data_IF_456520416815
#
_entry.id   IF_456520416815
#
_cell.length_a   1.000
_cell.length_b   1.000
_cell.length_c   1.000
_cell.angle_alpha   90.00
_cell.angle_beta   90.00
_cell.angle_gamma   90.00
#
_symmetry.space_group_name_H-M   'P 1'
#
loop_
_entity.id
_entity.type
_entity.pdbx_description
1 polymer ?
#
# COMPACT_ATOMS: atom_id res chain seq x y z
N UNK A 1 3.56 -3.46 -10.84
CA UNK A 1 4.17 -2.42 -11.25
C UNK A 1 5.06 -1.96 -10.74
N UNK A 2 6.32 -1.33 -11.20
CA UNK A 2 7.64 -1.55 -10.66
C UNK A 2 8.05 -0.26 -9.84
N UNK A 3 7.95 0.28 -8.99
CA UNK A 3 8.22 1.49 -7.85
C UNK A 3 9.58 1.29 -7.50
N UNK A 4 10.39 2.07 -8.04
CA UNK A 4 11.18 2.96 -7.21
C UNK A 4 11.51 2.81 -5.57
N UNK A 5 12.44 1.58 -5.42
CA UNK A 5 11.94 1.14 -3.71
C UNK A 5 13.38 2.46 -2.67
N UNK A 6 12.61 2.88 -1.49
CA UNK A 6 13.82 3.36 -0.73
C UNK A 6 13.53 3.04 0.59
N UNK A 7 14.95 2.50 1.25
CA UNK A 7 14.66 2.58 2.46
C UNK A 7 14.30 3.79 3.41
N UNK A 8 13.32 3.60 4.09
CA UNK A 8 13.76 4.91 5.27
C UNK A 8 13.66 3.99 6.83
N UNK A 9 14.70 4.48 7.20
CA UNK A 9 14.86 3.87 8.93
C UNK A 9 13.66 4.46 9.98
N UNK A 10 13.73 3.91 10.95
CA UNK A 10 12.32 4.08 11.63
C UNK A 10 12.98 5.18 12.38
N UNK A 11 12.49 6.43 12.03
CA UNK A 11 13.21 7.76 12.83
C UNK A 11 11.81 8.37 13.19
N UNK A 12 11.19 8.61 14.25
CA UNK A 12 10.55 9.62 14.27
C UNK A 12 9.84 11.14 14.27
N UNK A 13 11.13 11.38 13.66
CA UNK A 13 11.15 12.76 12.83
C UNK A 13 10.83 12.59 10.74
N UNK A 14 10.61 11.39 10.92
CA UNK A 14 10.17 10.74 9.37
C UNK A 14 11.49 9.96 8.63
N UNK A 15 10.99 10.16 7.28
CA UNK A 15 12.66 10.12 6.84
C UNK A 15 12.36 10.93 5.23
N UNK A 16 13.82 11.07 4.55
CA UNK A 16 14.15 12.36 3.49
C UNK A 16 14.70 11.42 2.46
N UNK A 17 14.14 11.22 1.20
CA UNK A 17 14.29 10.20 0.06
C UNK A 17 14.53 11.61 -0.82
N UNK A 18 16.16 11.65 -1.83
CA UNK A 18 16.32 12.68 -3.39
C UNK A 18 16.19 11.39 -4.29
N UNK A 19 15.67 12.09 -5.53
CA UNK A 19 15.66 10.82 -6.24
C UNK A 19 15.64 11.58 -7.86
N UNK A 20 16.47 10.86 -8.75
CA UNK A 20 16.76 11.60 -9.88
C UNK A 20 16.50 10.54 -10.79
N UNK A 21 15.38 11.34 -12.23
CA UNK A 21 14.78 10.84 -13.63
C UNK A 21 15.63 11.35 -14.62
N UNK A 22 16.28 10.35 -15.15
CA UNK A 22 17.48 10.74 -16.02
C UNK A 22 17.03 10.83 -17.70
N UNK A 23 15.49 10.22 -17.56
CA UNK A 23 14.97 10.15 -18.77
C UNK A 23 14.18 11.16 -18.85
N UNK A 24 13.86 12.32 -18.56
CA UNK A 24 13.19 13.23 -18.45
C UNK A 24 13.53 14.40 -19.24
N UNK A 25 14.38 14.51 -19.23
CA UNK A 25 15.00 15.51 -20.09
C UNK A 25 14.94 14.97 -21.56
N UNK A 26 15.18 13.61 -22.13
CA UNK A 26 15.19 13.32 -23.31
C UNK A 26 13.62 12.12 -23.61
N UNK A 27 12.62 12.30 -22.74
CA UNK A 27 11.23 12.09 -23.00
C UNK A 27 10.57 13.44 -23.25
N UNK A 28 11.01 14.47 -23.52
CA UNK A 28 10.42 15.45 -24.30
C UNK A 28 8.72 15.36 -23.80
N UNK A 29 8.75 15.72 -22.35
CA UNK A 29 7.29 15.79 -22.31
C UNK A 29 7.26 16.00 -20.64
N UNK A 30 6.29 16.69 -20.22
CA UNK A 30 5.67 17.01 -19.05
C UNK A 30 5.67 15.38 -18.00
N UNK A 31 6.19 15.88 -16.75
CA UNK A 31 6.16 14.24 -15.93
C UNK A 31 5.33 14.30 -14.96
N UNK A 32 4.66 14.04 -14.02
CA UNK A 32 4.35 13.66 -12.37
C UNK A 32 4.61 12.23 -11.85
N UNK A 33 4.90 13.25 -11.01
CA UNK A 33 5.64 12.22 -9.99
C UNK A 33 4.87 11.44 -8.87
N UNK A 34 4.85 10.10 -8.30
CA UNK A 34 3.88 10.07 -7.19
C UNK A 34 5.03 9.05 -6.21
N UNK A 35 5.08 9.40 -4.77
CA UNK A 35 5.71 9.18 -4.05
C UNK A 35 4.49 8.62 -2.50
N UNK A 36 4.84 7.78 -2.40
CA UNK A 36 4.32 6.97 -1.10
C UNK A 36 5.37 6.19 -0.11
N UNK A 37 4.60 6.90 1.37
CA UNK A 37 4.90 6.31 2.50
C UNK A 37 4.67 4.97 2.64
N UNK A 38 5.10 3.66 2.67
CA UNK A 38 4.54 2.23 3.28
C UNK A 38 4.77 2.09 4.85
N UNK A 39 4.20 2.50 5.87
CA UNK A 39 4.65 1.44 7.29
C UNK A 39 4.77 0.29 6.67
N UNK A 40 5.92 0.10 8.13
CA UNK A 40 5.67 -1.78 8.57
C UNK A 40 4.58 -1.98 8.86
N UNK A 41 3.88 -3.45 8.36
CA UNK A 41 2.64 -4.43 8.89
C UNK A 41 2.84 -3.68 10.24
N UNK A 42 1.16 -3.49 10.42
CA UNK A 42 0.70 -3.39 11.61
C UNK A 42 -0.96 -4.39 11.48
N UNK A 43 -0.94 -5.17 12.50
CA UNK A 43 -2.35 -5.57 12.64
C UNK A 43 -3.63 -4.38 12.31
N UNK A 44 -4.37 -4.43 12.18
CA UNK A 44 -5.73 -3.82 11.50
C UNK A 44 -7.05 -4.39 11.47
N UNK A 45 -8.33 -3.55 12.36
CA UNK A 45 -9.56 -4.03 12.24
C UNK A 45 -10.01 -4.22 10.59
N UNK A 46 -10.23 -5.14 10.13
CA UNK A 46 -11.18 -5.27 8.82
C UNK A 46 -9.83 -4.67 7.67
N UNK A 47 -8.87 -5.51 7.81
CA UNK A 47 -7.43 -5.43 7.11
C UNK A 47 -7.56 -5.85 5.79
N UNK A 48 -8.01 -7.06 6.19
CA UNK A 48 -8.31 -8.03 4.96
C UNK A 48 -10.17 -8.33 4.81
N UNK A 49 -10.75 -7.30 4.50
CA UNK A 49 -12.19 -6.91 4.15
C UNK A 49 -12.93 -8.00 3.29
N UNK A 50 -12.41 -8.68 2.40
CA UNK A 50 -12.51 -9.62 1.37
C UNK A 50 -12.48 -11.22 1.82
N UNK A 51 -12.03 -11.48 2.76
CA UNK A 51 -11.33 -12.16 3.14
C UNK A 51 -11.22 -13.77 2.51
N UNK A 52 -10.54 -13.88 1.55
CA UNK A 52 -11.20 -15.23 0.67
C UNK A 52 -10.50 -16.51 1.15
N UNK A 53 -11.47 -17.24 0.63
CA UNK A 53 -11.52 -18.99 0.97
C UNK A 53 -10.58 -19.45 -0.17
N UNK A 54 -9.82 -19.94 -0.39
CA UNK A 54 -9.33 -20.81 -1.25
C UNK A 54 -9.59 -22.29 -1.35
N UNK A 55 -9.42 -23.26 -2.53
CA UNK A 55 -9.77 -24.65 -2.16
C UNK A 55 -7.91 -24.92 -2.25
N UNK A 56 -7.63 -26.32 -2.29
CA UNK A 56 -6.71 -26.75 -2.24
C UNK A 56 -5.67 -26.67 -3.50
N UNK A 57 -6.17 -26.23 -4.69
CA UNK A 57 -5.50 -25.72 -5.94
C UNK A 57 -5.44 -24.32 -6.26
N UNK A 58 -6.17 -23.30 -4.69
CA UNK A 58 -5.71 -22.00 -5.13
C UNK A 58 -6.84 -21.03 -5.32
N UNK A 59 -7.50 -21.54 -5.92
CA UNK A 59 -8.68 -20.89 -6.48
C UNK A 59 -10.10 -20.58 -5.30
N UNK A 60 -10.15 -19.30 -5.70
CA UNK A 60 -11.22 -18.82 -4.55
C UNK A 60 -12.85 -19.27 -4.82
N UNK A 61 -13.32 -19.69 -3.41
CA UNK A 61 -14.42 -20.31 -3.72
C UNK A 61 -15.32 -19.63 -3.07
N UNK A 62 -15.03 -18.71 -2.26
CA UNK A 62 -16.17 -18.08 -1.49
C UNK A 62 -15.47 -16.41 -0.84
N UNK A 63 -16.05 -15.62 -0.70
CA UNK A 63 -15.65 -14.12 0.52
C UNK A 63 -16.27 -14.18 1.42
N UNK A 64 -15.04 -14.27 2.76
CA UNK A 64 -15.69 -14.51 4.18
C UNK A 64 -15.21 -13.39 5.12
N UNK A 65 -16.28 -11.69 4.63
CA UNK A 65 -16.11 -10.62 5.34
C UNK A 65 -16.05 -10.77 6.86
N UNK A 66 -15.34 -10.34 7.89
CA UNK A 66 -15.29 -9.81 9.25
C UNK A 66 -16.47 -8.93 9.05
N UNK A 67 -17.56 -9.49 10.00
CA UNK A 67 -18.87 -8.61 10.23
C UNK A 67 -18.94 -7.74 11.40
N UNK A 68 -18.02 -8.07 12.37
CA UNK A 68 -18.20 -7.54 13.17
C UNK A 68 -19.64 -7.37 14.19
N UNK A 69 -20.44 -8.59 14.07
CA UNK A 69 -21.48 -8.88 14.65
C UNK A 69 -21.54 -10.47 14.93
N UNK A 70 -22.62 -11.02 15.10
CA UNK A 70 -23.17 -12.56 15.42
C UNK A 70 -23.25 -13.16 14.20
N UNK A 71 -22.14 -12.63 13.14
CA UNK A 71 -22.06 -13.61 11.89
C UNK A 71 -20.68 -14.09 11.96
N UNK A 72 -20.04 -13.56 12.79
CA UNK A 72 -18.63 -13.84 12.98
C UNK A 72 -18.31 -14.22 14.07
N UNK A 73 -17.24 -15.28 14.43
CA UNK A 73 -17.50 -15.69 15.52
C UNK A 73 -16.29 -14.88 16.12
N UNK A 74 -17.43 -15.58 17.25
CA UNK A 74 -16.70 -14.56 19.04
C UNK A 74 -15.67 -14.37 18.89
N UNK A 75 -14.55 -15.50 18.82
CA UNK A 75 -13.04 -15.29 19.16
C UNK A 75 -12.61 -14.65 17.62
N UNK A 76 -12.65 -14.44 16.23
CA UNK A 76 -12.30 -13.07 15.64
C UNK A 76 -12.54 -12.18 15.75
N UNK A 77 -11.19 -11.35 16.02
CA UNK A 77 -10.90 -10.41 16.29
C UNK A 77 -10.85 -9.30 15.14
N UNK A 78 -11.33 -9.76 13.83
CA UNK A 78 -11.53 -9.21 12.62
C UNK A 78 -9.70 -8.23 11.95
N UNK A 79 -8.54 -9.11 12.61
CA UNK A 79 -7.56 -8.45 12.65
C UNK A 79 -7.18 -8.89 11.32
N UNK A 80 -6.04 -8.30 10.80
CA UNK A 80 -5.13 -9.00 9.65
C UNK A 80 -3.95 -7.81 9.30
N UNK A 81 -2.84 -8.19 9.06
CA UNK A 81 -2.01 -7.55 8.58
C UNK A 81 -2.13 -6.78 7.67
N UNK A 82 -1.96 -5.28 8.10
CA UNK A 82 -2.21 -4.15 6.71
C UNK A 82 -0.78 -3.30 6.56
N UNK A 83 -0.39 -2.62 5.77
CA UNK A 83 0.56 -1.78 5.00
C UNK A 83 -0.10 -0.28 4.87
N UNK A 84 0.38 0.42 6.33
CA UNK A 84 -0.73 2.00 6.12
C UNK A 84 0.47 2.81 4.87
N UNK A 85 -0.43 3.46 4.39
CA UNK A 85 0.19 4.29 3.09
C UNK A 85 -0.11 6.02 3.26
N UNK A 86 0.62 6.47 2.94
CA UNK A 86 1.05 7.70 2.81
C UNK A 86 0.85 8.61 1.60
N UNK A 87 0.21 9.00 0.80
CA UNK A 87 0.70 9.41 -0.64
C UNK A 87 1.31 10.92 -0.56
N UNK A 88 1.56 11.36 -1.30
CA UNK A 88 2.17 12.27 -1.97
C UNK A 88 1.18 13.08 -2.85
N UNK A 89 0.99 14.38 -2.71
CA UNK A 89 0.35 14.94 -3.50
C UNK A 89 0.92 15.11 -4.66
N UNK A 90 0.37 15.06 -6.01
CA UNK A 90 1.04 14.81 -7.19
C UNK A 90 2.24 15.70 -7.79
N UNK A 91 2.86 15.99 -7.71
CA UNK A 91 4.46 16.37 -8.02
C UNK A 91 4.39 16.71 -9.83
N UNK A 92 3.59 18.06 -9.78
CA UNK A 92 4.51 18.46 -11.53
C UNK A 92 5.29 19.04 -12.15
N UNK A 93 6.10 18.47 -13.25
CA UNK A 93 7.55 18.57 -13.85
C UNK A 93 7.09 19.39 -15.06
N UNK A 94 7.12 20.81 -15.93
CA UNK A 94 6.65 21.03 -16.48
C UNK A 94 8.39 20.78 -17.58
N UNK A 95 8.22 20.11 -18.99
CA UNK A 95 9.35 20.56 -19.59
C UNK A 95 9.34 21.54 -20.36
N UNK A 96 10.36 22.49 -20.03
CA UNK A 96 10.44 23.67 -20.58
C UNK A 96 11.67 23.29 -22.15
#
# INVERSE_FOLDING_TARGET
DPWRRFECAPDPNGCRVTFDDPEFVTAHRDTVYYVRALQQETPAINGANLRTVFDDAGRPLESAPCFANHRSDDSDDCLARVQERAWSSPIFVDQR
#
